data_IF_519991725626
#
_entry.id   IF_519991725626
#
_cell.length_a   1.000
_cell.length_b   1.000
_cell.length_c   1.000
_cell.angle_alpha   90.00
_cell.angle_beta   90.00
_cell.angle_gamma   90.00
#
_symmetry.space_group_name_H-M   'P 1'
#
loop_
_entity.id
_entity.type
_entity.pdbx_description
1 polymer ?
#
# COMPACT_ATOMS: atom_id res chain seq x y z
N UNK A 1 -10.44 -59.49 12.52
CA UNK A 1 -12.18 -58.64 12.15
C UNK A 1 -11.73 -57.06 12.66
N UNK A 2 -11.40 -55.98 12.10
CA UNK A 2 -11.41 -54.59 12.29
C UNK A 2 -12.31 -53.85 13.03
N UNK A 3 -12.34 -53.25 14.04
CA UNK A 3 -12.98 -52.09 14.57
C UNK A 3 -12.49 -50.51 14.71
N UNK A 4 -13.06 -49.56 14.58
CA UNK A 4 -13.08 -48.29 13.73
C UNK A 4 -11.97 -47.51 14.62
N UNK A 5 -11.42 -46.20 14.64
CA UNK A 5 -10.82 -45.19 14.86
C UNK A 5 -12.37 -43.86 14.65
N UNK A 6 -12.12 -42.18 15.46
CA UNK A 6 -10.76 -41.88 15.91
C UNK A 6 -11.40 -40.86 16.99
N UNK A 7 -10.49 -40.17 18.07
CA UNK A 7 -11.04 -39.55 18.77
C UNK A 7 -10.26 -37.98 18.35
N UNK A 8 -10.97 -37.22 17.26
CA UNK A 8 -10.22 -35.90 17.00
C UNK A 8 -11.60 -34.95 16.84
N UNK A 9 -12.37 -34.83 18.10
CA UNK A 9 -13.50 -33.69 17.41
C UNK A 9 -13.86 -32.41 18.32
N UNK A 10 -13.04 -32.58 19.47
CA UNK A 10 -13.42 -31.75 19.95
C UNK A 10 -12.75 -30.60 20.04
N UNK A 11 -11.28 -30.49 19.46
CA UNK A 11 -10.67 -28.68 19.66
C UNK A 11 -11.28 -28.36 18.35
N UNK A 12 -11.86 -28.71 17.33
CA UNK A 12 -12.32 -28.08 16.39
C UNK A 12 -13.86 -27.62 16.35
N UNK A 13 -14.55 -28.26 17.61
CA UNK A 13 -15.93 -27.52 17.74
C UNK A 13 -15.61 -26.47 18.64
N UNK A 14 -14.18 -26.22 19.45
CA UNK A 14 -14.06 -24.98 20.36
C UNK A 14 -13.25 -23.87 19.49
N UNK A 15 -12.63 -24.27 18.37
CA UNK A 15 -12.25 -23.03 17.16
C UNK A 15 -13.47 -22.60 16.06
N UNK A 16 -14.32 -23.38 16.09
CA UNK A 16 -15.55 -22.54 15.64
C UNK A 16 -16.45 -22.00 16.71
N UNK A 17 -16.34 -22.23 17.62
CA UNK A 17 -17.61 -21.50 18.75
C UNK A 17 -16.36 -20.41 18.98
N UNK A 18 -15.56 -20.05 18.69
CA UNK A 18 -14.34 -18.96 19.37
C UNK A 18 -14.30 -18.16 17.80
N UNK A 19 -14.15 -18.79 16.73
CA UNK A 19 -14.65 -17.93 15.33
C UNK A 19 -15.86 -17.24 15.24
N UNK A 20 -17.42 -17.61 15.88
CA UNK A 20 -18.28 -17.47 16.12
C UNK A 20 -18.00 -15.39 16.59
N UNK A 21 -17.46 -16.13 17.81
CA UNK A 21 -17.27 -15.14 18.85
C UNK A 21 -16.40 -13.80 18.38
N UNK A 22 -15.33 -14.01 17.80
CA UNK A 22 -14.48 -13.35 16.99
C UNK A 22 -15.01 -12.28 15.74
N UNK A 23 -16.12 -13.04 14.96
CA UNK A 23 -16.58 -12.34 13.67
C UNK A 23 -17.96 -11.31 14.45
N UNK A 24 -18.53 -11.49 15.47
CA UNK A 24 -19.54 -10.48 16.09
C UNK A 24 -18.74 -9.54 16.63
N UNK A 25 -17.40 -9.21 16.85
CA UNK A 25 -16.76 -8.02 17.80
C UNK A 25 -16.46 -7.19 16.09
N UNK A 26 -16.30 -7.98 15.06
CA UNK A 26 -15.94 -7.23 13.63
C UNK A 26 -17.36 -6.82 13.11
N UNK A 27 -17.96 -6.89 13.29
CA UNK A 27 -19.41 -6.66 13.18
C UNK A 27 -19.93 -5.01 13.73
N UNK A 28 -19.64 -4.72 15.01
CA UNK A 28 -19.82 -3.65 15.80
C UNK A 28 -18.60 -2.66 15.18
N UNK A 29 -17.71 -3.08 15.05
CA UNK A 29 -16.34 -1.96 14.26
C UNK A 29 -16.64 -1.39 13.02
N UNK A 30 -17.33 -2.27 11.99
CA UNK A 30 -17.87 -1.64 10.50
C UNK A 30 -18.73 -0.52 10.89
N UNK A 31 -19.31 -0.51 11.83
CA UNK A 31 -20.45 0.97 12.07
C UNK A 31 -19.76 2.09 12.21
N UNK A 32 -18.38 2.41 13.07
CA UNK A 32 -17.79 3.64 13.22
C UNK A 32 -17.07 3.90 11.59
N UNK A 33 -16.99 2.62 10.63
CA UNK A 33 -16.24 2.97 9.17
C UNK A 33 -16.59 3.66 8.97
N UNK A 34 -18.25 3.86 8.41
CA UNK A 34 -19.52 4.57 7.62
C UNK A 34 -18.81 6.55 8.43
N UNK A 35 -18.05 6.74 9.18
CA UNK A 35 -17.83 8.21 9.55
C UNK A 35 -16.20 8.74 9.00
N UNK A 36 -15.51 7.86 8.37
CA UNK A 36 -14.05 7.98 7.93
C UNK A 36 -13.82 7.48 6.30
N UNK A 37 -14.83 6.80 6.12
CA UNK A 37 -15.09 6.82 4.21
C UNK A 37 -15.43 7.65 3.58
N UNK A 38 -16.05 8.43 3.79
CA UNK A 38 -16.90 9.64 3.66
C UNK A 38 -15.91 10.81 3.18
N UNK A 39 -14.68 10.92 2.63
CA UNK A 39 -13.36 12.07 2.26
C UNK A 39 -13.03 11.62 0.69
N UNK A 40 -13.35 10.15 1.01
CA UNK A 40 -12.92 9.50 -0.53
C UNK A 40 -13.67 9.94 -2.17
N UNK A 41 -14.40 11.03 -1.62
CA UNK A 41 -15.23 11.99 -2.89
C UNK A 41 -14.73 13.26 -3.01
N UNK A 42 -13.12 13.46 -2.94
CA UNK A 42 -12.73 14.52 -3.26
C UNK A 42 -12.21 14.84 -4.67
N UNK A 43 -13.39 14.39 -5.58
CA UNK A 43 -12.60 15.21 -6.92
C UNK A 43 -13.12 16.45 -6.98
N UNK A 44 -11.58 17.01 -7.15
CA UNK A 44 -11.41 18.83 -7.28
C UNK A 44 -10.27 19.14 -6.40
N UNK A 45 -9.28 19.50 -7.57
CA UNK A 45 -8.66 21.13 -7.69
C UNK A 45 -6.95 20.94 -7.38
N UNK A 46 -6.64 21.39 -7.68
CA UNK A 46 -5.47 21.90 -7.90
C UNK A 46 -4.31 21.80 -7.40
N UNK A 47 -3.26 22.50 -8.23
CA UNK A 47 -1.86 22.95 -7.65
C UNK A 47 -1.61 23.06 -6.56
N UNK A 48 -1.07 22.72 -5.20
CA UNK A 48 -0.30 22.92 -4.60
C UNK A 48 1.43 22.32 -4.38
N UNK A 49 2.05 23.11 -5.29
CA UNK A 49 3.37 22.96 -4.64
C UNK A 49 4.02 23.68 -3.47
N UNK A 50 4.08 22.44 -2.42
CA UNK A 50 4.54 22.84 -1.06
C UNK A 50 5.59 21.65 -0.86
N UNK A 51 6.77 22.02 -0.43
CA UNK A 51 7.76 21.32 0.26
C UNK A 51 7.33 21.03 1.78
N UNK A 52 6.30 19.81 1.53
CA UNK A 52 5.98 18.89 2.88
C UNK A 52 5.59 17.75 2.47
N UNK A 53 6.39 16.67 3.39
CA UNK A 53 6.16 15.48 3.10
C UNK A 53 4.50 15.06 2.62
N UNK A 54 4.55 14.89 1.04
CA UNK A 54 3.57 14.36 0.63
C UNK A 54 3.06 12.98 0.94
N UNK A 55 2.09 13.12 1.61
CA UNK A 55 1.10 11.36 2.22
C UNK A 55 0.77 10.79 0.96
N UNK A 56 1.33 10.00 0.94
CA UNK A 56 1.02 8.95 0.01
C UNK A 56 0.37 7.86 -0.13
N UNK A 57 -0.94 7.60 -0.75
CA UNK A 57 -1.27 6.06 0.10
C UNK A 57 -1.19 4.81 -0.49
N UNK A 58 -0.65 4.36 0.14
CA UNK A 58 -0.28 2.90 -0.92
C UNK A 58 -1.11 2.38 -1.79
N UNK A 59 -0.71 2.22 -2.62
CA UNK A 59 -1.33 1.86 -4.07
C UNK A 59 -2.02 3.49 -4.79
N UNK A 60 -1.90 4.37 -4.56
CA UNK A 60 -1.86 5.30 -5.21
C UNK A 60 -1.11 5.35 -6.66
N UNK A 61 -2.09 5.85 -7.23
CA UNK A 61 -1.08 6.05 -8.82
C UNK A 61 -0.50 7.45 -8.96
N UNK A 62 0.76 8.13 -9.42
CA UNK A 62 1.64 9.23 -9.41
C UNK A 62 2.21 9.10 -10.06
N UNK A 63 2.39 10.20 -10.61
CA UNK A 63 3.20 11.13 -12.00
C UNK A 63 4.49 11.56 -11.61
N UNK A 64 5.26 11.34 -12.84
CA UNK A 64 6.73 12.43 -12.36
C UNK A 64 6.57 13.47 -12.62
N UNK A 65 6.92 14.52 -11.98
CA UNK A 65 6.84 15.91 -12.54
C UNK A 65 8.47 16.08 -13.62
N UNK A 66 9.25 15.91 -13.32
CA UNK A 66 10.22 15.65 -14.40
C UNK A 66 10.69 14.42 -15.63
N UNK A 67 11.30 14.38 -16.51
CA UNK A 67 11.59 13.81 -16.94
C UNK A 67 12.73 12.91 -16.87
N UNK A 68 13.03 11.91 -17.62
CA UNK A 68 14.60 11.20 -17.07
C UNK A 68 14.32 11.28 -15.37
N UNK A 69 13.33 10.63 -14.62
CA UNK A 69 13.43 10.64 -13.54
C UNK A 69 14.06 9.52 -13.22
N UNK A 70 15.30 9.24 -12.25
CA UNK A 70 15.85 8.37 -11.96
C UNK A 70 15.13 7.27 -11.06
N UNK A 71 14.59 6.35 -11.10
CA UNK A 71 14.26 4.76 -10.41
C UNK A 71 15.71 4.28 -9.91
N UNK A 72 15.82 3.98 -8.61
CA UNK A 72 17.03 3.67 -8.04
C UNK A 72 16.46 2.26 -7.71
N UNK A 73 17.53 1.25 -7.77
CA UNK A 73 17.81 -0.24 -7.58
C UNK A 73 17.35 -0.37 -6.05
N UNK A 74 17.74 0.69 -4.95
CA UNK A 74 17.90 0.85 -3.76
C UNK A 74 17.47 2.13 -2.77
N UNK A 75 17.00 1.93 -1.89
CA UNK A 75 16.61 3.16 -1.36
C UNK A 75 17.50 4.35 -0.95
N UNK A 76 18.76 4.68 -2.06
CA UNK A 76 19.63 5.42 -2.14
C UNK A 76 20.11 6.13 -3.22
N UNK A 77 20.56 7.31 -3.78
CA UNK A 77 20.54 8.07 -4.54
C UNK A 77 22.16 7.65 -5.28
N UNK A 78 22.86 7.00 -4.77
CA UNK A 78 23.97 6.53 -5.19
C UNK A 78 24.04 4.87 -5.56
N UNK A 79 22.33 4.26 -5.81
CA UNK A 79 21.90 3.41 -6.00
C UNK A 79 21.98 3.36 -7.76
N UNK A 80 22.76 1.99 -8.19
CA UNK A 80 22.09 1.63 -9.84
C UNK A 80 20.96 2.31 -9.88
N UNK A 81 20.93 3.02 -11.57
CA UNK A 81 19.35 3.12 -11.81
C UNK A 81 19.05 2.36 -12.77
N UNK A 82 17.85 1.88 -12.04
CA UNK A 82 17.09 0.89 -13.13
C UNK A 82 16.70 1.18 -14.80
N UNK A 83 16.17 2.49 -14.47
CA UNK A 83 15.77 2.87 -15.71
C UNK A 83 15.03 4.29 -15.24
N UNK A 84 15.26 4.87 -16.39
CA UNK A 84 14.66 6.85 -16.45
C UNK A 84 13.20 6.77 -16.88
N UNK A 85 12.41 7.17 -15.71
CA UNK A 85 10.94 7.96 -16.05
C UNK A 85 10.80 8.80 -16.47
N UNK A 86 9.87 9.15 -17.65
CA UNK A 86 9.40 10.23 -18.52
C UNK A 86 8.07 10.73 -17.00
N UNK A 87 8.03 11.83 -17.77
CA UNK A 87 6.65 12.53 -16.97
C UNK A 87 5.34 12.11 -17.02
N UNK A 88 5.00 11.13 -18.52
CA UNK A 88 3.81 10.73 -18.57
C UNK A 88 3.68 9.11 -17.95
N UNK A 89 4.91 8.69 -17.48
CA UNK A 89 5.11 7.00 -17.05
C UNK A 89 4.18 7.09 -15.74
N UNK A 90 3.13 6.21 -15.74
CA UNK A 90 2.51 5.93 -14.43
C UNK A 90 3.46 4.79 -14.05
N UNK A 91 3.27 5.54 -12.49
CA UNK A 91 4.04 4.87 -11.03
C UNK A 91 3.02 5.19 -9.84
N UNK A 92 3.37 3.83 -9.26
CA UNK A 92 2.17 3.24 -8.39
C UNK A 92 3.04 2.98 -6.90
N UNK A 93 2.68 4.09 -5.88
CA UNK A 93 3.19 3.97 -4.54
C UNK A 93 3.21 2.33 -3.95
N UNK A 94 4.05 1.87 -3.36
CA UNK A 94 4.10 0.58 -2.73
C UNK A 94 4.00 0.50 -1.10
N UNK A 95 4.00 1.35 -0.77
CA UNK A 95 3.38 1.89 0.56
C UNK A 95 4.75 2.53 1.40
N UNK A 96 6.12 1.85 1.07
CA UNK A 96 7.29 2.02 1.62
C UNK A 96 7.97 3.33 1.37
N UNK A 97 8.43 4.33 2.80
CA UNK A 97 9.03 5.67 2.20
C UNK A 97 10.14 5.11 3.19
N UNK A 98 11.32 5.60 2.50
CA UNK A 98 12.93 6.47 3.30
C UNK A 98 12.92 7.88 4.15
N UNK A 99 13.66 8.21 5.31
CA UNK A 99 13.63 9.28 5.49
C UNK A 99 14.28 10.12 4.59
N UNK A 100 15.41 9.69 3.76
CA UNK A 100 16.08 10.34 2.56
C UNK A 100 14.80 10.99 1.71
N UNK A 101 13.70 10.57 1.41
CA UNK A 101 12.24 11.56 0.71
C UNK A 101 12.52 10.43 -0.17
N UNK A 102 12.81 9.44 -0.47
CA UNK A 102 13.00 8.62 -1.31
C UNK A 102 11.72 6.93 -1.28
N UNK A 103 10.91 7.30 -2.36
CA UNK A 103 9.46 6.46 -2.20
C UNK A 103 9.63 4.92 -2.98
N UNK A 104 9.32 4.06 -2.48
CA UNK A 104 9.38 3.25 -3.14
C UNK A 104 7.86 2.98 -4.37
N UNK A 105 8.31 2.69 -5.51
CA UNK A 105 7.14 2.89 -6.63
C UNK A 105 7.17 1.42 -6.99
N UNK A 106 5.94 0.56 -7.81
CA UNK A 106 6.22 -0.36 -8.95
C UNK A 106 5.90 0.68 -9.94
N UNK A 107 6.44 0.19 -11.33
CA UNK A 107 6.80 0.49 -12.24
C UNK A 107 6.47 -0.60 -13.37
N UNK A 108 6.28 0.03 -14.91
CA UNK A 108 6.65 -0.83 -15.98
C UNK A 108 7.62 -1.81 -16.03
N UNK A 109 9.03 -0.59 -15.53
CA UNK A 109 10.15 -1.50 -15.21
C UNK A 109 10.65 -2.33 -14.01
N UNK A 110 9.46 -2.53 -13.37
CA UNK A 110 9.80 -3.04 -11.69
C UNK A 110 9.95 -2.34 -10.95
N UNK A 111 9.77 -2.72 -9.71
CA UNK A 111 10.17 -2.04 -8.47
C UNK A 111 11.20 -1.28 -8.15
N UNK A 112 11.07 -0.22 -7.78
CA UNK A 112 12.42 0.71 -7.33
C UNK A 112 11.90 2.04 -6.51
N UNK A 113 13.17 2.63 -6.33
CA UNK A 113 12.98 3.83 -5.62
C UNK A 113 13.16 5.41 -6.15
N UNK A 114 12.44 6.32 -6.13
CA UNK A 114 12.30 7.22 -6.77
C UNK A 114 11.78 8.57 -5.52
N UNK A 115 12.55 9.65 -6.02
CA UNK A 115 12.47 10.91 -5.55
C UNK A 115 10.95 11.72 -4.93
N UNK A 116 10.56 11.41 -3.78
CA UNK A 116 9.24 11.75 -3.57
C UNK A 116 8.95 13.26 -4.11
N UNK A 117 9.69 13.89 -3.84
CA UNK A 117 9.73 15.60 -4.30
C UNK A 117 9.18 15.78 -5.90
N UNK A 118 9.39 14.43 -6.73
CA UNK A 118 9.79 14.59 -8.15
C UNK A 118 8.20 14.05 -8.42
N UNK A 119 7.39 13.44 -7.41
CA UNK A 119 6.02 13.03 -8.19
C UNK A 119 4.78 13.53 -7.58
N UNK A 120 3.75 13.38 -8.08
CA UNK A 120 2.37 14.02 -7.63
C UNK A 120 1.15 13.15 -8.12
#
# INVERSE_FOLDING_TARGET
MTALTPAAHAGFADTMRELRGTLNQITETTKELSGTAKEVSGFGSGANSSNANASYTAGQRLYPKINNLALYQSPNKSSPVVSKLSKNTDVVFAGNMNKNGLIEVSTEYGNGWIESHLVQ
#
